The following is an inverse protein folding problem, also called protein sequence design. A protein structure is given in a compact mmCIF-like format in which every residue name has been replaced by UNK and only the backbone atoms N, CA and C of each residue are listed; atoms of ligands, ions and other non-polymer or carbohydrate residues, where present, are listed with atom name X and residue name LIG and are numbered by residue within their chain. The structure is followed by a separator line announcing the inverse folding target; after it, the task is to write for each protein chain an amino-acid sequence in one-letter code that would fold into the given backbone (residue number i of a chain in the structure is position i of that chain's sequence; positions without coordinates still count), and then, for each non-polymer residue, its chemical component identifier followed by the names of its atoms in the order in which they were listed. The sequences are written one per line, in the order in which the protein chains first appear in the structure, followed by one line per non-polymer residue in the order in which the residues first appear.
data_IF_869055029360
#
_entry.id   IF_869055029360
#
_cell.length_a   1.000
_cell.length_b   1.000
_cell.length_c   1.000
_cell.angle_alpha   90.00
_cell.angle_beta   90.00
_cell.angle_gamma   90.00
#
_symmetry.space_group_name_H-M   'P 1'
#
loop_
_entity.id
_entity.type
_entity.pdbx_description
1 polymer ?
#
# COMPACT_ATOMS: atom_id res chain seq x y z
N UNK A 1 -37.20 -7.09 26.97
CA UNK A 1 -35.83 -7.23 26.47
C UNK A 1 -35.80 -5.46 25.82
N UNK A 2 -34.91 -5.05 25.97
CA UNK A 2 -34.16 -3.77 25.49
C UNK A 2 -33.55 -4.30 24.56
N UNK A 3 -33.85 -3.87 23.30
CA UNK A 3 -32.50 -3.85 22.12
C UNK A 3 -31.33 -2.78 22.80
N UNK A 4 -29.86 -3.62 21.93
CA UNK A 4 -28.79 -3.07 22.66
C UNK A 4 -29.02 -1.80 21.60
N UNK A 5 -27.92 -0.83 21.70
CA UNK A 5 -28.04 0.34 21.37
C UNK A 5 -27.38 -0.23 19.67
N UNK A 6 -28.36 0.50 18.73
CA UNK A 6 -27.20 0.53 17.23
C UNK A 6 -25.66 1.13 17.21
N UNK A 7 -24.90 0.47 17.46
CA UNK A 7 -23.59 1.21 17.69
C UNK A 7 -23.42 1.77 15.91
N UNK A 8 -23.75 3.46 15.99
CA UNK A 8 -23.11 3.63 14.85
C UNK A 8 -21.74 3.66 14.00
N UNK A 9 -22.05 2.60 13.22
CA UNK A 9 -21.18 1.90 12.03
C UNK A 9 -20.06 2.75 11.52
N UNK A 10 -18.91 3.35 11.79
CA UNK A 10 -17.47 3.94 11.08
C UNK A 10 -18.21 3.67 9.60
N UNK A 11 -18.52 4.78 8.83
CA UNK A 11 -18.67 4.51 7.35
C UNK A 11 -17.79 4.30 6.38
N UNK A 12 -16.49 4.01 7.12
CA UNK A 12 -15.44 3.52 6.07
C UNK A 12 -14.90 2.08 6.88
N UNK A 13 -16.14 1.17 7.67
CA UNK A 13 -15.27 0.18 7.99
C UNK A 13 -15.53 -0.55 6.92
N UNK A 14 -16.60 -0.61 6.03
CA UNK A 14 -16.78 -1.83 5.42
C UNK A 14 -15.62 -1.77 4.22
N UNK A 15 -15.87 -0.53 3.67
CA UNK A 15 -14.02 -0.43 2.81
C UNK A 15 -12.91 -0.78 3.42
N UNK A 16 -12.86 -0.32 4.46
CA UNK A 16 -11.48 -0.94 5.04
C UNK A 16 -11.46 -2.61 5.58
N UNK A 17 -12.11 -3.00 5.91
CA UNK A 17 -12.56 -4.58 5.47
C UNK A 17 -12.18 -4.94 4.37
N UNK A 18 -13.27 -4.96 3.45
CA UNK A 18 -12.42 -5.10 2.00
C UNK A 18 -11.91 -5.10 1.50
N UNK A 19 -10.58 -3.82 1.82
CA UNK A 19 -9.42 -3.56 1.72
C UNK A 19 -8.25 -4.84 2.02
N UNK A 20 -8.45 -4.47 3.19
CA UNK A 20 -7.73 -5.89 4.05
C UNK A 20 -7.63 -6.79 3.55
N UNK A 21 -8.95 -7.41 3.07
CA UNK A 21 -9.21 -8.39 2.93
C UNK A 21 -8.17 -9.13 1.18
N UNK A 22 -9.14 -8.02 0.36
CA UNK A 22 -8.16 -7.88 -0.88
C UNK A 22 -6.42 -7.70 -1.09
N UNK A 23 -5.88 -7.00 0.36
CA UNK A 23 -4.30 -6.91 0.51
C UNK A 23 -4.22 -8.41 0.65
N UNK A 24 -4.09 -8.78 1.58
CA UNK A 24 -4.06 -10.26 1.72
C UNK A 24 -4.54 -11.43 1.02
N UNK A 25 -5.37 -11.55 0.40
CA UNK A 25 -5.44 -12.19 -1.37
C UNK A 25 -4.30 -12.09 -2.22
N UNK A 26 -4.19 -10.55 -2.52
CA UNK A 26 -3.08 -10.09 -3.52
C UNK A 26 -1.66 -10.54 -2.92
N UNK A 27 -1.61 -10.54 -1.73
CA UNK A 27 -0.12 -10.83 -1.10
C UNK A 27 0.29 -12.58 -0.90
N UNK A 28 -1.15 -13.12 -1.35
CA UNK A 28 -0.78 -14.79 -0.73
C UNK A 28 -0.69 -15.15 0.78
N UNK A 29 -1.09 -14.17 1.55
CA UNK A 29 -0.74 -14.77 2.81
C UNK A 29 -1.71 -14.04 3.67
N UNK A 30 -2.49 -14.92 4.20
CA UNK A 30 -4.04 -14.98 5.18
C UNK A 30 -3.93 -14.13 6.66
N UNK A 31 -1.94 -14.01 7.26
CA UNK A 31 -1.80 -13.79 8.16
C UNK A 31 -1.02 -12.27 8.25
N UNK A 32 -1.37 -12.09 6.75
CA UNK A 32 -1.00 -10.36 6.53
C UNK A 32 -1.71 -9.37 7.67
N UNK A 33 -1.44 -9.21 8.57
CA UNK A 33 -2.53 -7.57 8.88
C UNK A 33 -2.26 -6.52 8.35
N UNK A 34 -3.42 -5.84 8.06
CA UNK A 34 -3.45 -4.91 7.91
C UNK A 34 -4.15 -3.89 9.15
N UNK A 35 -3.56 -2.92 9.34
CA UNK A 35 -3.91 -1.78 10.11
C UNK A 35 -3.84 -0.43 9.55
N UNK A 36 -5.09 0.38 10.39
CA UNK A 36 -4.83 1.78 9.51
C UNK A 36 -4.38 2.60 10.59
N UNK A 37 -3.32 3.89 10.04
CA UNK A 37 -2.62 4.72 11.12
C UNK A 37 -2.85 6.39 10.40
N UNK A 38 -2.63 7.27 11.15
CA UNK A 38 -2.39 8.57 10.65
C UNK A 38 -0.74 8.53 10.36
N UNK A 39 -0.03 7.36 10.00
CA UNK A 39 1.69 7.49 9.75
C UNK A 39 1.18 6.81 7.86
N UNK A 40 2.95 7.27 7.92
CA UNK A 40 3.21 6.84 6.71
C UNK A 40 2.95 5.56 6.33
N UNK A 41 2.51 5.17 4.96
CA UNK A 41 2.03 4.07 4.67
C UNK A 41 3.36 2.85 4.52
N UNK A 42 3.42 1.76 5.34
CA UNK A 42 4.69 1.18 5.86
C UNK A 42 4.57 -0.60 6.08
N UNK A 43 5.35 -1.77 6.01
CA UNK A 43 5.68 -2.47 5.78
C UNK A 43 6.89 -3.34 7.15
N UNK A 44 6.25 -4.02 8.38
CA UNK A 44 7.11 -4.86 8.83
C UNK A 44 6.73 -5.76 9.05
N UNK A 45 7.43 -6.28 8.99
CA UNK A 45 6.94 -8.02 9.32
C UNK A 45 6.05 -8.33 7.98
N UNK A 46 5.03 -9.51 9.00
CA UNK A 46 3.25 -9.28 8.40
C UNK A 46 2.73 -8.33 8.84
N UNK A 47 3.18 -7.15 8.90
CA UNK A 47 1.83 -5.45 9.51
C UNK A 47 2.46 -5.28 8.34
N UNK A 48 0.84 -4.37 7.42
CA UNK A 48 1.39 -3.23 6.75
C UNK A 48 0.38 -2.41 7.22
N UNK A 49 0.93 -1.10 7.72
CA UNK A 49 0.09 -0.24 7.66
C UNK A 49 -0.15 1.21 6.88
N UNK A 50 -1.01 1.55 6.69
CA UNK A 50 -2.33 2.00 5.49
C UNK A 50 -2.49 3.73 6.14
N UNK A 51 -2.68 4.16 5.55
CA UNK A 51 -3.16 5.76 5.90
C UNK A 51 -4.85 6.21 5.93
N UNK A 52 -5.41 6.52 7.22
CA UNK A 52 -7.13 6.32 7.03
C UNK A 52 -7.62 7.19 6.34
N UNK A 53 -8.64 6.49 5.55
CA UNK A 53 -9.15 7.28 4.74
C UNK A 53 -10.21 8.27 5.58
N UNK A 54 -10.00 9.30 4.91
CA UNK A 54 -11.52 10.51 5.35
C UNK A 54 -12.88 10.16 5.79
N UNK A 55 -13.37 10.99 6.51
CA UNK A 55 -14.99 10.67 6.47
C UNK A 55 -15.20 10.36 5.50
N UNK A 56 -15.33 11.39 4.25
CA UNK A 56 -15.90 11.14 3.03
C UNK A 56 -14.92 11.10 2.05
N UNK A 57 -14.39 9.62 1.54
CA UNK A 57 -13.27 9.94 0.65
C UNK A 57 -13.49 10.19 -0.78
N UNK A 58 -12.94 10.86 -1.75
CA UNK A 58 -13.19 10.65 -2.93
C UNK A 58 -12.74 9.69 -3.37
N UNK A 59 -12.92 9.44 -4.92
CA UNK A 59 -12.66 8.26 -5.67
C UNK A 59 -10.91 8.70 -5.76
N UNK A 60 -10.67 9.75 -5.87
CA UNK A 60 -8.98 9.67 -6.14
C UNK A 60 -8.22 9.28 -4.60
N UNK A 61 -8.58 9.93 -3.39
CA UNK A 61 -8.54 9.35 -2.10
C UNK A 61 -8.37 7.51 -2.36
N UNK A 62 -9.31 7.09 -2.51
CA UNK A 62 -9.42 5.62 -2.68
C UNK A 62 -8.75 5.15 -3.49
N UNK A 63 -8.53 5.44 -4.61
CA UNK A 63 -7.41 4.95 -5.72
C UNK A 63 -5.77 5.13 -5.39
N UNK A 64 -5.54 5.82 -4.42
CA UNK A 64 -4.69 6.32 -3.54
C UNK A 64 -4.27 5.26 -2.52
N UNK A 65 -5.17 5.06 -1.70
CA UNK A 65 -5.02 4.26 -0.73
C UNK A 65 -5.25 2.91 -1.37
N UNK A 66 -5.52 2.47 -2.39
CA UNK A 66 -5.76 1.18 -3.04
C UNK A 66 -3.79 0.88 -3.35
N UNK A 67 -3.86 1.58 -4.05
CA UNK A 67 -2.39 2.24 -4.24
C UNK A 67 -1.22 1.70 -3.31
N UNK A 68 -1.44 2.50 -2.78
CA UNK A 68 -0.76 1.83 -1.09
C UNK A 68 -0.88 0.44 -0.84
N UNK A 69 -2.02 0.09 -0.24
CA UNK A 69 -1.89 -1.83 -0.32
C UNK A 69 -1.19 -2.48 -1.27
N UNK A 70 -1.86 -2.18 -2.41
CA UNK A 70 -1.20 -2.90 -3.73
C UNK A 70 0.22 -3.18 -3.89
N UNK A 71 1.10 -1.87 -3.63
CA UNK A 71 2.30 -2.09 -3.42
C UNK A 71 2.67 -2.92 -2.35
N UNK A 72 2.34 -2.27 -1.02
CA UNK A 72 3.06 -3.11 0.23
C UNK A 72 2.26 -4.80 -0.47
N UNK A 73 1.12 -5.26 -0.79
CA UNK A 73 0.88 -6.40 -0.69
C UNK A 73 1.90 -7.39 -1.81
N UNK A 74 2.21 -6.77 -3.09
CA UNK A 74 3.32 -7.17 -4.06
C UNK A 74 4.75 -7.05 -3.33
N UNK A 75 4.99 -5.82 -2.05
CA UNK A 75 6.14 -6.74 -1.76
C UNK A 75 6.23 -7.69 -1.11
N UNK A 76 5.09 -8.56 -0.56
CA UNK A 76 4.94 -9.26 0.70
C UNK A 76 4.67 -10.59 -0.43
N UNK A 77 4.37 -10.37 -1.80
CA UNK A 77 4.09 -11.64 -2.21
C UNK A 77 5.34 -11.83 -3.14
N UNK A 78 6.22 -10.92 -3.72
CA UNK A 78 7.38 -10.50 -4.84
C UNK A 78 8.68 -10.57 -4.14
N UNK A 79 8.96 -9.94 -3.04
CA UNK A 79 9.75 -9.70 -2.24
C UNK A 79 10.86 -10.43 -1.60
N UNK A 80 11.94 -11.21 -1.69
CA UNK A 80 12.96 -11.84 -1.03
C UNK A 80 13.74 -10.83 -0.17
N UNK A 81 13.43 -10.80 0.79
CA UNK A 81 13.90 -10.13 1.66
C UNK A 81 15.68 -10.63 2.31
N UNK A 82 15.81 -12.13 2.30
CA UNK A 82 17.17 -12.30 2.87
C UNK A 82 18.23 -11.84 1.20
N UNK A 83 17.60 -12.47 0.15
CA UNK A 83 18.44 -12.17 -1.26
C UNK A 83 18.48 -10.77 -1.25
N UNK A 84 17.64 -9.56 -1.13
CA UNK A 84 17.54 -8.34 -1.05
C UNK A 84 18.91 -7.75 -0.50
N UNK A 85 18.87 -8.24 0.85
CA UNK A 85 20.00 -7.81 2.34
C UNK A 85 21.30 -8.93 1.88
N UNK A 86 21.06 -9.59 1.32
CA UNK A 86 23.01 -10.23 0.63
C UNK A 86 23.57 -9.08 -0.49
N UNK A 87 22.60 -8.25 -1.65
CA UNK A 87 22.49 -7.94 -2.86
C UNK A 87 22.82 -6.38 -2.35
N UNK A 88 21.91 -5.96 -1.82
CA UNK A 88 22.15 -4.29 -1.58
C UNK A 88 23.08 -3.64 -1.25
N UNK A 89 22.80 -2.47 -1.81
CA UNK A 89 24.47 -1.69 -1.62
C UNK A 89 24.90 -1.24 -0.02
N UNK A 90 26.14 -0.81 0.47
CA UNK A 90 25.85 -0.29 1.90
C UNK A 90 25.00 1.30 1.66
N UNK A 91 24.53 2.27 2.77
CA UNK A 91 23.87 2.70 2.67
C UNK A 91 24.16 4.12 2.01
N UNK A 92 23.17 4.77 1.34
CA UNK A 92 24.05 6.14 0.29
C UNK A 92 23.21 5.72 -0.29
N UNK A 93 23.23 6.91 -1.91
CA UNK A 93 22.66 6.98 -3.02
C UNK A 93 22.76 5.42 -3.90
N UNK A 94 23.29 4.68 -3.88
CA UNK A 94 22.89 3.43 -4.58
C UNK A 94 22.01 2.58 -3.65
N UNK A 95 22.05 2.50 -2.64
CA UNK A 95 20.84 1.84 -1.78
C UNK A 95 19.49 2.21 -2.12
N UNK A 96 19.48 3.88 -2.16
CA UNK A 96 18.35 4.39 -2.13
C UNK A 96 18.10 4.24 -4.15
N UNK A 97 18.87 3.77 -4.53
CA UNK A 97 18.64 3.24 -5.93
C UNK A 97 18.14 2.05 -6.30
N UNK A 98 18.36 1.35 -5.41
CA UNK A 98 18.32 -0.07 -5.51
C UNK A 98 16.94 -0.32 -5.08
N UNK A 99 16.77 -0.01 -3.69
CA UNK A 99 15.41 0.17 -3.06
C UNK A 99 14.65 0.66 -4.28
N UNK A 100 14.83 1.62 -5.02
CA UNK A 100 13.89 2.25 -5.60
C UNK A 100 13.35 1.13 -6.77
N UNK A 101 14.73 0.61 -7.36
CA UNK A 101 14.24 -0.27 -8.76
C UNK A 101 13.62 -1.73 -7.87
N UNK A 102 14.26 -2.02 -6.91
CA UNK A 102 13.94 -3.32 -6.37
C UNK A 102 11.74 -3.02 -5.86
N UNK A 103 11.51 -2.11 -5.83
CA UNK A 103 9.86 -1.20 -5.52
C UNK A 103 9.63 -1.01 -6.98
N UNK A 104 9.75 -1.32 -7.98
CA UNK A 104 9.37 -0.82 -9.15
C UNK A 104 9.30 -2.48 -9.85
N UNK A 105 10.17 -3.62 -9.24
CA UNK A 105 10.43 -4.44 -10.13
C UNK A 105 8.74 -5.42 -9.42
N UNK A 106 8.84 -5.23 -7.90
CA UNK A 106 7.30 -5.85 -7.50
C UNK A 106 6.23 -5.37 -7.99
N UNK A 107 6.17 -3.95 -8.18
CA UNK A 107 4.98 -3.42 -8.39
C UNK A 107 4.51 -3.64 -10.35
N UNK A 108 5.52 -3.63 -10.92
CA UNK A 108 5.68 -4.24 -12.27
C UNK A 108 5.16 -5.26 -12.55
N UNK A 109 5.53 -6.56 -11.77
CA UNK A 109 4.73 -7.96 -11.63
C UNK A 109 3.36 -7.83 -11.49
N UNK A 110 2.59 -6.83 -10.40
CA UNK A 110 1.66 -6.86 -10.23
C UNK A 110 0.75 -6.29 -11.19
N UNK A 111 0.91 -4.90 -11.82
CA UNK A 111 0.78 -4.16 -12.83
C UNK A 111 0.69 -4.76 -14.26
N UNK A 112 1.37 -5.90 -14.47
CA UNK A 112 1.40 -6.77 -15.84
C UNK A 112 0.71 -7.42 -15.73
N UNK A 113 0.01 -8.12 -14.49
CA UNK A 113 -0.80 -9.11 -14.43
C UNK A 113 -2.50 -8.67 -14.26
N UNK A 114 -2.43 -7.52 -13.67
CA UNK A 114 -3.92 -7.29 -13.11
C UNK A 114 -3.92 -5.36 -13.21
N UNK A 115 -4.25 -5.53 -14.78
CA UNK A 115 -5.10 -3.68 -14.73
C UNK A 115 -5.46 -3.10 -14.05
N UNK A 116 -6.46 -3.34 -13.05
CA UNK A 116 -6.81 -2.62 -11.54
C UNK A 116 -5.49 -1.98 -11.21
N UNK A 117 -4.61 -3.31 -10.57
CA UNK A 117 -3.60 -2.84 -9.83
C UNK A 117 -2.72 -2.06 -10.41
N UNK A 118 -2.33 -1.89 -11.99
CA UNK A 118 -1.63 -1.07 -12.52
C UNK A 118 -2.10 0.53 -12.60
N UNK A 119 -3.56 0.71 -12.50
CA UNK A 119 -4.30 1.92 -12.24
C UNK A 119 -4.18 2.43 -10.86
N UNK A 120 -4.40 1.88 -9.64
CA UNK A 120 -4.02 2.11 -8.21
C UNK A 120 -2.64 2.43 -8.43
N UNK A 121 -1.99 1.71 -8.55
CA UNK A 121 -0.61 2.12 -8.55
C UNK A 121 0.15 3.40 -9.10
N UNK A 122 -0.48 3.21 -10.71
CA UNK A 122 -0.43 4.73 -11.20
C UNK A 122 -1.63 6.42 -9.86
N UNK A 123 -2.25 5.97 -9.93
CA UNK A 123 -2.98 7.13 -8.98
C UNK A 123 -2.35 7.44 -7.56
N UNK A 124 -1.61 6.46 -7.21
CA UNK A 124 -0.36 6.78 -5.93
C UNK A 124 0.78 7.32 -6.32
N UNK A 125 1.29 6.74 -7.68
CA UNK A 125 2.71 8.02 -8.19
C UNK A 125 2.34 8.71 -8.54
N UNK A 126 1.20 9.17 -9.58
CA UNK A 126 1.19 10.32 -9.75
C UNK A 126 0.54 11.24 -8.50
N UNK A 127 -0.20 11.21 -7.59
CA UNK A 127 -0.42 11.46 -5.84
C UNK A 127 1.26 12.08 -5.40
N UNK A 128 2.09 11.27 -5.28
CA UNK A 128 3.01 11.28 -4.86
C UNK A 128 3.87 12.65 -5.88
N UNK A 129 4.04 12.69 -6.55
CA UNK A 129 5.07 13.74 -7.70
C UNK A 129 3.47 14.85 -8.04
N UNK A 130 2.72 14.66 -8.01
CA UNK A 130 2.21 16.10 -8.03
C UNK A 130 2.33 17.30 -7.01
N UNK A 131 2.49 16.65 -5.60
CA UNK A 131 3.03 17.62 -4.51
C UNK A 131 4.47 18.07 -4.78
N UNK A 132 5.05 17.37 -5.78
CA UNK A 132 6.83 17.86 -6.04
C UNK A 132 7.03 18.22 -7.09
N UNK A 133 5.97 18.95 -7.87
CA UNK A 133 6.16 20.01 -8.64
C UNK A 133 6.86 21.53 -8.55
N UNK A 134 8.22 20.92 -8.01
CA UNK A 134 8.87 22.08 -7.44
C UNK A 134 10.53 21.24 -7.69
N UNK A 135 11.07 21.30 -8.81
CA UNK A 135 12.11 21.38 -9.17
C UNK A 135 13.19 22.18 -9.00
N UNK A 136 14.04 23.09 -7.91
CA UNK A 136 14.33 24.46 -8.12
C UNK A 136 15.53 24.08 -9.09
N UNK A 137 15.43 25.08 -9.86
CA UNK A 137 16.79 25.03 -10.81
C UNK A 137 18.00 25.08 -9.89
#
# INVERSE_FOLDING_TARGET
MAMPPKRKSDPGLPFKQALASATRALAGDEALQVLYSSETPSLKGKTATLPQPSRSPTKKELAILRGHADSLALTVACHDAALHAKLAPAAGMARSVFEAVERARVEAIGAIRMKGVAANLSARMEAKYEGRAAIPA
#
